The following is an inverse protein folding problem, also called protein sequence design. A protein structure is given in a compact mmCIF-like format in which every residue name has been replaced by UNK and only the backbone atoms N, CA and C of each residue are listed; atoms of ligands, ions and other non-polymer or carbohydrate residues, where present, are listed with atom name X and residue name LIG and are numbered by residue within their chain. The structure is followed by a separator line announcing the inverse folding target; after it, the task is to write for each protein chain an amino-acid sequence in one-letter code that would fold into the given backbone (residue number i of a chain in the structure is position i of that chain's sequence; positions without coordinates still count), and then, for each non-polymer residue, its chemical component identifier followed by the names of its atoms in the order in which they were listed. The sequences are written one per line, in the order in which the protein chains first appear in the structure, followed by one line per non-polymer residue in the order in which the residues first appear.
data_IF_379188500740
#
_entry.id   IF_379188500740
#
_cell.length_a   1.000
_cell.length_b   1.000
_cell.length_c   1.000
_cell.angle_alpha   90.00
_cell.angle_beta   90.00
_cell.angle_gamma   90.00
#
_symmetry.space_group_name_H-M   'P 1'
#
loop_
_entity.id
_entity.type
_entity.pdbx_description
1 polymer ?
#
# COMPACT_ATOMS: atom_id res chain seq x y z
N UNK A 1 6.44 -0.45 7.18
CA UNK A 1 7.43 0.82 7.00
C UNK A 1 7.68 0.98 8.19
N UNK A 2 6.50 0.86 9.60
CA UNK A 2 7.29 1.29 10.39
C UNK A 2 8.57 -0.01 11.39
N UNK A 3 8.19 -1.27 10.89
CA UNK A 3 9.11 -2.05 11.63
C UNK A 3 10.74 -1.70 11.06
N UNK A 4 10.74 -0.92 9.96
CA UNK A 4 12.62 -0.72 9.56
C UNK A 4 12.74 0.66 10.12
N UNK A 5 11.51 1.55 10.60
CA UNK A 5 11.42 3.02 11.39
C UNK A 5 11.67 2.35 13.04
N UNK A 6 11.78 1.21 13.28
CA UNK A 6 11.84 0.48 14.74
C UNK A 6 10.57 0.64 15.79
N UNK A 7 9.42 1.08 14.48
CA UNK A 7 8.35 0.76 15.46
C UNK A 7 7.60 -0.67 15.32
N UNK A 8 6.90 -1.26 16.80
CA UNK A 8 6.39 -2.36 16.39
C UNK A 8 4.78 -2.33 16.20
N UNK A 9 4.32 -2.73 14.82
CA UNK A 9 2.91 -2.85 14.20
C UNK A 9 2.45 -4.15 13.83
N UNK A 10 1.62 -4.91 14.06
CA UNK A 10 0.61 -5.99 14.06
C UNK A 10 0.70 -5.80 12.75
N UNK A 11 0.61 -6.90 11.48
CA UNK A 11 0.20 -6.93 10.10
C UNK A 11 -1.41 -7.00 10.41
N UNK A 12 -2.28 -6.38 9.83
CA UNK A 12 -3.75 -6.64 9.83
C UNK A 12 -4.02 -8.18 8.93
N UNK A 13 -5.17 -8.91 9.40
CA UNK A 13 -5.58 -9.78 8.80
C UNK A 13 -6.40 -9.50 7.46
N UNK A 14 -6.21 -10.40 6.56
CA UNK A 14 -7.08 -10.53 5.46
C UNK A 14 -8.42 -10.43 5.59
N UNK A 15 -9.49 -9.44 5.42
CA UNK A 15 -10.84 -9.66 5.39
C UNK A 15 -11.02 -9.46 3.92
N UNK A 16 -13.18 -9.94 3.54
CA UNK A 16 -13.65 -10.40 2.90
C UNK A 16 -14.87 -9.78 3.20
N UNK A 17 -15.61 -8.83 2.44
CA UNK A 17 -16.72 -7.99 2.66
C UNK A 17 -17.97 -8.72 1.71
N UNK A 18 -19.56 -8.72 1.86
CA UNK A 18 -19.94 -9.26 0.68
C UNK A 18 -20.72 -7.96 0.20
N UNK A 19 -20.15 -6.64 0.45
CA UNK A 19 -20.43 -5.23 0.13
C UNK A 19 -19.38 -4.46 -0.48
N UNK A 20 -19.81 -3.40 -1.07
CA UNK A 20 -18.60 -2.48 -1.63
C UNK A 20 -18.09 -1.43 -0.38
N UNK A 21 -18.82 -1.15 0.28
CA UNK A 21 -19.22 0.07 0.84
C UNK A 21 -18.14 -0.46 2.57
N UNK A 22 -17.83 -1.82 2.60
CA UNK A 22 -16.87 -1.93 3.85
C UNK A 22 -15.53 -1.79 2.54
N UNK A 23 -14.93 -2.26 1.80
CA UNK A 23 -14.22 -2.14 1.11
C UNK A 23 -13.97 -0.70 1.15
N UNK A 24 -14.55 0.54 0.79
CA UNK A 24 -14.38 1.67 0.62
C UNK A 24 -14.15 2.39 1.87
N UNK A 25 -14.41 2.08 3.23
CA UNK A 25 -13.98 2.28 4.02
C UNK A 25 -12.50 1.69 4.87
N UNK A 26 -12.26 0.70 4.22
CA UNK A 26 -11.11 0.19 4.73
C UNK A 26 -10.13 0.44 4.04
N UNK A 27 -9.91 1.52 2.63
CA UNK A 27 -9.11 2.15 1.65
C UNK A 27 -8.91 3.06 2.45
N UNK A 28 -10.08 4.06 2.92
CA UNK A 28 -9.95 5.44 3.73
C UNK A 28 -9.09 4.86 4.85
N UNK A 29 -9.60 4.30 5.42
CA UNK A 29 -8.80 3.77 6.59
C UNK A 29 -7.26 3.82 6.10
N UNK A 30 -6.76 2.63 5.73
CA UNK A 30 -5.49 2.64 5.23
C UNK A 30 -4.86 3.93 4.61
N UNK A 31 -5.68 4.82 3.69
CA UNK A 31 -4.87 6.12 3.44
C UNK A 31 -4.82 7.08 4.70
N UNK A 32 -5.37 7.63 5.49
CA UNK A 32 -5.59 8.10 7.06
C UNK A 32 -4.10 7.89 7.68
N UNK A 33 -4.34 6.06 7.99
CA UNK A 33 -3.02 5.50 8.42
C UNK A 33 -1.73 6.00 7.94
N UNK A 34 -1.49 5.95 6.84
CA UNK A 34 -0.37 6.46 6.19
C UNK A 34 0.10 7.77 6.25
N UNK A 35 -1.03 8.66 5.94
CA UNK A 35 -0.67 10.29 6.31
C UNK A 35 -0.33 10.39 8.41
N UNK A 36 -1.17 9.95 8.85
CA UNK A 36 -0.61 9.66 9.97
C UNK A 36 0.64 9.14 10.50
N UNK A 37 1.00 8.28 9.89
CA UNK A 37 2.46 7.80 9.97
C UNK A 37 3.73 8.77 10.03
N UNK A 38 3.36 9.96 8.78
CA UNK A 38 4.32 10.94 8.08
C UNK A 38 4.33 11.87 9.18
N UNK A 39 2.99 12.41 9.68
CA UNK A 39 2.87 13.28 10.18
C UNK A 39 3.37 13.41 11.74
N UNK A 40 3.49 11.94 11.99
CA UNK A 40 3.36 11.37 13.69
C UNK A 40 5.74 11.35 14.14
N UNK A 41 5.69 10.50 12.24
CA UNK A 41 6.94 10.40 12.15
C UNK A 41 8.02 11.86 11.47
N UNK A 42 7.76 12.78 11.26
CA UNK A 42 8.70 14.20 10.91
C UNK A 42 10.00 14.08 10.50
N UNK A 43 10.76 13.13 10.96
CA UNK A 43 12.17 12.69 11.23
C UNK A 43 12.36 11.39 10.33
N UNK A 44 11.72 11.05 10.02
CA UNK A 44 11.35 9.78 9.00
C UNK A 44 12.80 9.53 7.53
N UNK A 45 13.59 8.75 7.94
CA UNK A 45 14.89 8.97 6.77
C UNK A 45 14.00 8.40 5.22
N UNK A 46 13.52 9.59 4.54
CA UNK A 46 12.90 9.28 3.01
C UNK A 46 14.34 7.87 2.05
N UNK A 47 14.99 8.14 2.03
CA UNK A 47 16.47 7.94 1.05
C UNK A 47 17.05 7.60 2.08
N UNK A 48 17.47 6.21 1.72
CA UNK A 48 18.53 5.67 2.60
C UNK A 48 19.17 4.55 2.11
N UNK A 49 20.85 4.98 1.82
CA UNK A 49 21.48 4.51 1.16
C UNK A 49 22.43 3.09 1.24
N UNK A 50 22.70 2.82 3.17
CA UNK A 50 22.74 2.11 3.62
C UNK A 50 21.98 0.47 3.91
N UNK A 51 22.26 -0.53 2.78
CA UNK A 51 21.31 -1.38 2.32
C UNK A 51 21.02 -2.37 3.60
N UNK A 52 22.02 -2.36 4.57
CA UNK A 52 21.41 -2.98 5.99
C UNK A 52 20.35 -1.99 6.50
N UNK A 53 20.32 -0.48 6.71
CA UNK A 53 18.96 -0.22 6.95
C UNK A 53 17.66 -0.02 6.21
N UNK A 54 17.58 -0.57 5.27
CA UNK A 54 16.70 -0.88 3.82
C UNK A 54 15.46 -1.40 4.62
N UNK A 55 14.60 -1.50 3.90
CA UNK A 55 13.15 -2.19 4.31
C UNK A 55 13.05 -3.78 3.20
N UNK A 56 13.74 -4.78 3.91
CA UNK A 56 13.72 -6.04 3.20
C UNK A 56 12.32 -6.40 3.14
N UNK A 57 12.11 -6.88 1.75
CA UNK A 57 11.05 -7.53 1.50
C UNK A 57 10.84 -9.18 1.66
N UNK A 58 9.49 -9.47 1.63
CA UNK A 58 9.70 -11.18 1.12
C UNK A 58 9.73 -11.65 -0.18
N UNK A 59 10.04 -10.84 -1.16
CA UNK A 59 10.08 -11.17 -2.48
C UNK A 59 11.61 -11.13 -3.24
N UNK A 60 12.35 -10.47 -1.93
CA UNK A 60 13.82 -9.87 -2.35
C UNK A 60 14.43 -9.14 -2.51
N UNK A 61 13.26 -7.72 -2.81
CA UNK A 61 13.98 -6.48 -3.11
C UNK A 61 13.99 -5.67 -1.64
N UNK A 62 14.92 -5.11 -1.87
CA UNK A 62 15.26 -3.94 -0.74
C UNK A 62 14.24 -2.51 -1.30
N UNK A 63 13.72 -1.36 -0.74
CA UNK A 63 13.55 -0.24 -0.80
C UNK A 63 14.37 0.51 0.35
N UNK A 64 14.26 2.15 0.27
CA UNK A 64 14.05 2.76 1.05
C UNK A 64 12.39 3.53 1.02
N UNK A 65 12.19 4.18 1.90
CA UNK A 65 10.87 4.90 2.47
C UNK A 65 10.07 5.42 1.24
N UNK A 66 11.14 6.54 0.10
CA UNK A 66 10.91 6.63 -0.72
C UNK A 66 9.74 5.55 -1.65
N UNK A 67 10.84 5.06 -2.24
CA UNK A 67 10.54 4.18 -3.34
C UNK A 67 9.37 3.56 -3.01
N UNK A 68 9.32 3.12 -1.59
CA UNK A 68 8.02 1.95 -1.33
C UNK A 68 6.87 2.80 -1.15
N UNK A 69 6.58 3.61 -0.69
CA UNK A 69 5.44 4.81 -0.78
C UNK A 69 5.55 4.87 -2.37
N UNK A 70 6.21 4.93 -3.31
CA UNK A 70 5.60 5.24 -4.87
C UNK A 70 5.43 4.15 -5.37
N UNK A 71 6.10 2.66 -4.75
CA UNK A 71 5.25 1.32 -5.07
C UNK A 71 3.75 1.07 -4.66
N UNK A 72 3.77 1.77 -4.02
CA UNK A 72 2.04 1.66 -3.36
C UNK A 72 1.43 2.36 -3.45
N UNK A 73 1.67 3.61 -4.39
CA UNK A 73 0.70 3.97 -4.85
C UNK A 73 0.60 4.05 -6.36
N UNK A 74 1.95 3.13 -7.22
CA UNK A 74 1.26 2.49 -8.36
C UNK A 74 1.19 1.25 -8.45
N UNK A 75 0.99 0.95 -7.44
CA UNK A 75 0.04 -0.65 -7.13
C UNK A 75 -1.13 -0.58 -7.35
N UNK A 76 -2.03 0.46 -6.57
CA UNK A 76 -3.25 1.36 -6.30
C UNK A 76 -3.64 1.56 -8.20
N UNK A 77 -3.28 1.84 -8.41
CA UNK A 77 -3.23 2.79 -9.68
C UNK A 77 -3.21 1.22 -10.72
N UNK A 78 -2.25 0.42 -10.51
CA UNK A 78 -2.66 -1.00 -11.39
C UNK A 78 -3.67 -1.68 -11.26
N UNK A 79 -4.01 -1.58 -9.61
CA UNK A 79 -5.58 -2.31 -9.67
C UNK A 79 -6.44 -1.78 -10.04
N UNK A 80 -6.93 -0.36 -9.76
CA UNK A 80 -8.05 0.69 -10.83
C UNK A 80 -7.78 0.13 -12.08
N UNK A 81 -6.90 -0.37 -12.60
CA UNK A 81 -7.12 -0.79 -14.24
C UNK A 81 -7.46 -1.74 -14.58
N UNK A 82 -7.18 -2.88 -13.58
CA UNK A 82 -7.28 -4.27 -13.72
C UNK A 82 -8.82 -4.29 -13.48
N UNK A 83 -9.41 -3.47 -12.54
CA UNK A 83 -10.72 -3.45 -12.33
C UNK A 83 -11.60 -2.66 -13.61
N UNK A 84 -10.93 -1.81 -14.19
CA UNK A 84 -11.60 -0.88 -15.31
C UNK A 84 -11.53 -1.86 -16.48
N UNK A 85 -10.40 -2.80 -16.71
CA UNK A 85 -9.98 -3.55 -17.67
C UNK A 85 -11.02 -4.58 -17.60
N UNK A 86 -11.24 -5.42 -16.59
CA UNK A 86 -12.73 -6.63 -16.38
C UNK A 86 -13.72 -5.52 -16.60
N UNK A 87 -14.15 -4.78 -16.33
CA UNK A 87 -15.73 -3.74 -16.56
C UNK A 87 -15.85 -3.64 -17.80
N UNK A 88 -14.84 -3.30 -18.63
CA UNK A 88 -14.75 -3.29 -20.19
C UNK A 88 -15.16 -4.96 -20.66
N UNK A 89 -14.21 -5.86 -19.93
CA UNK A 89 -14.25 -7.32 -20.76
C UNK A 89 -15.89 -7.94 -20.34
N UNK A 90 -16.86 -7.47 -19.55
CA UNK A 90 -17.98 -7.67 -18.66
C UNK A 90 -18.91 -7.50 -19.69
N UNK A 91 -18.91 -5.53 -20.07
CA UNK A 91 -19.68 -4.90 -20.74
C UNK A 91 -19.47 -5.68 -22.07
N UNK A 92 -18.51 -5.82 -22.57
CA UNK A 92 -18.39 -6.24 -24.00
C UNK A 92 -19.19 -7.50 -24.45
N UNK A 93 -19.13 -8.53 -23.42
CA UNK A 93 -19.67 -10.29 -23.26
C UNK A 93 -21.28 -10.07 -23.49
N UNK A 94 -21.84 -8.70 -22.77
CA UNK A 94 -23.20 -8.82 -22.23
C UNK A 94 -23.78 -8.11 -23.90
N UNK A 95 -23.15 -7.61 -24.65
CA UNK A 95 -23.66 -7.22 -26.02
C UNK A 95 -23.71 -8.02 -27.10
#
# INVERSE_FOLDING_TARGET
MENAIGLKTERPERLSFNTISPYISRLNEAFAYNEALFTEQPAITLEEFNSDKKIHTRWGQEYDVEQILEHAIVHILRHRRQIENVLVKFKSELN
#
